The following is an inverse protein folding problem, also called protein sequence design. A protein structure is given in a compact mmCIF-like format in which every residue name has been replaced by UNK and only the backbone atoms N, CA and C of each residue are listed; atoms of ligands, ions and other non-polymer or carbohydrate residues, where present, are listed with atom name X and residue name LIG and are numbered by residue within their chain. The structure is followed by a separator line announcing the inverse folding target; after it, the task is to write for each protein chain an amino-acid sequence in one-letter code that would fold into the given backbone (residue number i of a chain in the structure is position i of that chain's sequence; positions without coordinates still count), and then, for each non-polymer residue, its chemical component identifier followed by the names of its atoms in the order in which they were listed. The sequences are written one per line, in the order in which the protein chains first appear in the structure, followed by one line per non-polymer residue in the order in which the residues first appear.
data_IF_119629736095
#
_entry.id   IF_119629736095
#
_cell.length_a   1.000
_cell.length_b   1.000
_cell.length_c   1.000
_cell.angle_alpha   90.00
_cell.angle_beta   90.00
_cell.angle_gamma   90.00
#
_symmetry.space_group_name_H-M   'P 1'
#
loop_
_entity.id
_entity.type
_entity.pdbx_description
1 polymer ?
#
# COMPACT_ATOMS: atom_id res chain seq x y z
N UNK A 1 -29.39 -16.40 -28.31
CA UNK A 1 -28.73 -15.36 -26.99
C UNK A 1 -27.32 -15.34 -27.19
N UNK A 2 -26.77 -14.06 -26.99
CA UNK A 2 -25.42 -14.38 -27.33
C UNK A 2 -24.60 -14.42 -26.17
N UNK A 3 -23.76 -15.09 -25.17
CA UNK A 3 -23.47 -15.55 -24.31
C UNK A 3 -22.15 -14.08 -23.37
N UNK A 4 -21.42 -13.62 -24.41
CA UNK A 4 -20.38 -12.47 -24.34
C UNK A 4 -20.69 -11.80 -25.58
N UNK A 5 -20.61 -10.24 -25.41
CA UNK A 5 -20.70 -9.36 -25.87
C UNK A 5 -19.79 -8.30 -25.81
N UNK A 6 -19.34 -7.78 -26.91
CA UNK A 6 -17.79 -6.82 -26.46
C UNK A 6 -18.19 -5.46 -26.91
N UNK A 7 -18.84 -4.40 -26.62
CA UNK A 7 -19.48 -2.80 -26.66
C UNK A 7 -18.27 -1.96 -26.38
N UNK A 8 -18.13 -1.34 -27.65
CA UNK A 8 -16.43 0.26 -26.71
C UNK A 8 -16.11 -0.57 -25.66
N UNK A 9 -15.35 -1.59 -26.14
CA UNK A 9 -14.10 -2.01 -24.84
C UNK A 9 -14.71 -2.75 -23.59
N UNK A 10 -15.63 -2.84 -23.37
CA UNK A 10 -16.92 -3.02 -22.57
C UNK A 10 -17.24 -4.84 -22.66
N UNK A 11 -17.02 -5.19 -21.82
CA UNK A 11 -17.33 -6.80 -21.70
C UNK A 11 -18.77 -6.85 -20.98
N UNK A 12 -19.85 -7.08 -22.02
CA UNK A 12 -20.99 -8.07 -21.23
C UNK A 12 -20.91 -9.64 -21.32
N UNK A 13 -21.45 -9.76 -20.38
CA UNK A 13 -22.25 -11.75 -20.35
C UNK A 13 -23.34 -11.94 -19.71
N UNK A 14 -24.25 -12.69 -20.20
CA UNK A 14 -25.63 -13.22 -19.46
C UNK A 14 -25.96 -13.98 -18.76
N UNK A 15 -24.34 -14.60 -18.57
CA UNK A 15 -24.17 -16.09 -17.67
C UNK A 15 -24.16 -16.12 -16.20
N UNK A 16 -23.69 -14.56 -15.72
CA UNK A 16 -23.51 -14.26 -14.64
C UNK A 16 -24.54 -13.33 -14.42
N UNK A 17 -24.40 -12.72 -12.87
CA UNK A 17 -25.50 -12.27 -11.38
C UNK A 17 -25.31 -10.88 -12.60
N UNK A 18 -23.46 -10.63 -12.38
CA UNK A 18 -22.97 -8.96 -12.60
C UNK A 18 -22.64 -9.03 -13.93
N UNK A 19 -23.36 -8.15 -14.68
CA UNK A 19 -23.20 -8.74 -16.15
C UNK A 19 -21.60 -8.00 -16.94
N UNK A 20 -20.87 -7.53 -15.97
CA UNK A 20 -19.74 -6.98 -16.14
C UNK A 20 -18.95 -7.73 -15.65
N UNK A 21 -19.27 -8.97 -14.91
CA UNK A 21 -18.21 -10.15 -14.04
C UNK A 21 -16.65 -10.48 -15.06
N UNK A 22 -17.30 -10.65 -16.29
CA UNK A 22 -16.00 -11.03 -17.68
C UNK A 22 -15.45 -10.04 -17.87
N UNK A 23 -16.16 -8.95 -17.89
CA UNK A 23 -15.12 -7.59 -18.30
C UNK A 23 -14.03 -7.90 -16.80
N UNK A 24 -14.25 -7.29 -15.71
CA UNK A 24 -13.17 -7.38 -14.16
C UNK A 24 -12.07 -8.46 -14.37
N UNK A 25 -12.36 -9.80 -15.14
CA UNK A 25 -11.28 -10.57 -15.18
C UNK A 25 -10.64 -10.58 -16.25
N UNK A 26 -11.22 -10.09 -17.36
CA UNK A 26 -10.45 -9.99 -18.39
C UNK A 26 -9.28 -8.58 -18.39
N UNK A 27 -9.72 -7.74 -17.44
CA UNK A 27 -9.17 -6.72 -17.62
C UNK A 27 -8.50 -7.28 -16.58
N UNK A 28 -8.14 -7.67 -15.61
CA UNK A 28 -7.29 -8.17 -14.50
C UNK A 28 -6.13 -9.42 -15.03
N UNK A 29 -6.41 -9.70 -15.94
CA UNK A 29 -5.64 -10.92 -17.14
C UNK A 29 -4.95 -9.70 -18.04
N UNK A 30 -5.24 -8.75 -18.76
CA UNK A 30 -4.80 -8.39 -19.26
C UNK A 30 -3.53 -7.29 -18.53
N UNK A 31 -4.24 -6.60 -17.58
CA UNK A 31 -3.09 -5.38 -16.65
C UNK A 31 -2.30 -6.94 -15.75
N UNK A 32 -2.44 -7.66 -15.57
CA UNK A 32 -1.40 -8.88 -14.84
C UNK A 32 -0.34 -9.48 -15.56
N UNK A 33 -0.58 -9.59 -17.52
CA UNK A 33 0.37 -9.58 -18.07
C UNK A 33 1.09 -8.23 -18.41
N UNK A 34 0.37 -7.29 -18.55
CA UNK A 34 1.59 -5.91 -18.78
C UNK A 34 2.61 -5.54 -17.58
N UNK A 35 1.59 -5.97 -16.34
CA UNK A 35 2.40 -5.83 -15.07
C UNK A 35 4.04 -6.68 -14.87
N UNK A 36 3.45 -8.41 -15.28
CA UNK A 36 4.67 -9.13 -15.53
C UNK A 36 5.80 -8.88 -16.84
N UNK A 37 5.44 -8.11 -17.48
CA UNK A 37 6.38 -7.77 -19.01
C UNK A 37 6.98 -6.33 -18.63
N UNK A 38 6.27 -5.42 -17.74
CA UNK A 38 6.79 -4.29 -17.53
C UNK A 38 7.82 -5.08 -16.21
N UNK A 39 7.93 -5.46 -15.15
CA UNK A 39 9.00 -6.20 -14.10
C UNK A 39 9.75 -7.63 -14.40
N UNK A 40 9.52 -7.74 -15.53
CA UNK A 40 10.73 -8.70 -16.59
C UNK A 40 11.21 -7.89 -17.03
N UNK A 41 10.99 -6.53 -17.52
CA UNK A 41 12.59 -5.68 -17.76
C UNK A 41 13.70 -5.37 -16.61
N UNK A 42 13.25 -5.65 -15.48
CA UNK A 42 14.69 -6.01 -14.55
C UNK A 42 15.94 -7.03 -15.07
N UNK A 43 15.41 -7.87 -15.60
CA UNK A 43 16.36 -9.01 -16.05
C UNK A 43 17.34 -8.50 -17.59
N UNK A 44 16.51 -6.79 -17.56
CA UNK A 44 17.73 -6.65 -19.32
C UNK A 44 18.19 -5.22 -18.36
N UNK A 45 17.93 -4.85 -17.55
CA UNK A 45 17.89 -3.00 -17.47
C UNK A 45 18.65 -2.86 -15.66
N UNK A 46 18.51 -4.05 -14.96
CA UNK A 46 18.90 -4.31 -13.75
C UNK A 46 17.53 -4.18 -12.72
N UNK A 47 17.97 -3.29 -11.54
CA UNK A 47 17.26 -2.71 -10.41
C UNK A 47 15.85 -2.15 -11.14
N UNK A 48 14.75 -1.96 -11.24
CA UNK A 48 13.83 -0.72 -11.18
C UNK A 48 13.72 -0.03 -9.89
N UNK A 49 13.86 1.19 -10.24
CA UNK A 49 13.70 2.05 -9.35
C UNK A 49 12.86 2.78 -8.72
N UNK A 50 12.07 2.91 -7.45
CA UNK A 50 10.48 2.24 -7.28
C UNK A 50 9.84 4.17 -8.04
N UNK A 51 10.40 4.78 -8.14
CA UNK A 51 9.49 6.37 -8.49
C UNK A 51 9.43 6.01 -10.02
N UNK A 52 10.72 5.61 -11.43
CA UNK A 52 10.04 4.93 -12.68
C UNK A 52 8.80 3.32 -12.24
N UNK A 53 9.81 2.56 -11.47
CA UNK A 53 8.21 1.56 -11.72
C UNK A 53 6.71 1.99 -11.64
N UNK A 54 6.62 3.13 -10.59
CA UNK A 54 5.40 3.91 -10.49
C UNK A 54 4.84 4.78 -11.65
N UNK A 55 5.58 4.93 -12.24
CA UNK A 55 5.04 5.96 -13.50
C UNK A 55 4.73 4.26 -14.47
N UNK A 56 5.71 3.46 -14.84
CA UNK A 56 5.36 2.68 -15.19
C UNK A 56 4.16 1.89 -15.19
N UNK A 57 3.68 2.01 -13.65
CA UNK A 57 2.69 1.38 -13.29
C UNK A 57 1.08 2.12 -13.91
N UNK A 58 1.20 3.40 -13.26
CA UNK A 58 0.52 5.00 -13.67
C UNK A 58 0.18 4.41 -15.47
N UNK A 59 0.88 4.37 -16.18
CA UNK A 59 0.84 4.76 -17.45
C UNK A 59 0.57 3.03 -18.47
N UNK A 60 1.01 1.96 -18.07
CA UNK A 60 1.10 0.86 -18.24
C UNK A 60 -0.25 -0.49 -17.73
N UNK A 61 -0.43 -0.48 -16.03
CA UNK A 61 -0.89 -1.47 -16.03
C UNK A 61 -2.55 -0.89 -14.97
N UNK A 62 -2.33 0.58 -14.67
CA UNK A 62 -3.35 1.55 -14.17
C UNK A 62 -4.73 1.36 -15.25
N UNK A 63 -4.43 1.80 -16.83
CA UNK A 63 -5.47 1.89 -17.28
C UNK A 63 -6.21 0.52 -17.79
N UNK A 64 -5.95 -0.22 -17.48
CA UNK A 64 -6.52 -1.43 -17.57
C UNK A 64 -7.01 -1.29 -15.85
N UNK A 65 -6.74 -1.19 -15.34
CA UNK A 65 -7.36 -1.46 -13.91
C UNK A 65 -8.56 -0.35 -13.78
N UNK A 66 -8.42 0.30 -13.85
CA UNK A 66 -9.56 1.75 -14.38
C UNK A 66 -10.64 1.21 -15.71
N UNK A 67 -10.69 0.24 -16.20
CA UNK A 67 -11.16 0.87 -17.60
C UNK A 67 -12.45 0.39 -17.04
N UNK A 68 -13.43 1.33 -17.54
CA UNK A 68 -14.93 0.53 -17.61
C UNK A 68 -15.28 1.04 -16.25
N UNK A 69 -14.41 1.92 -15.14
CA UNK A 69 -15.12 1.68 -14.13
C UNK A 69 -16.10 3.09 -14.01
N UNK A 70 -16.26 3.94 -14.80
CA UNK A 70 -17.24 5.08 -15.05
C UNK A 70 -18.86 4.08 -15.31
N UNK A 71 -18.58 3.29 -16.10
CA UNK A 71 -20.34 2.38 -16.42
C UNK A 71 -20.17 1.21 -15.54
N UNK A 72 -19.38 0.56 -15.12
CA UNK A 72 -19.43 -0.53 -14.43
C UNK A 72 -18.91 0.03 -12.45
N UNK A 73 -19.52 0.24 -11.67
CA UNK A 73 -19.59 0.56 -10.64
C UNK A 73 -19.65 -0.25 -10.01
N UNK A 74 -18.60 -0.71 -8.82
CA UNK A 74 -17.73 -1.48 -7.90
C UNK A 74 -18.79 -1.94 -7.00
N UNK A 75 -19.84 -2.91 -7.22
CA UNK A 75 -21.19 -3.09 -6.11
C UNK A 75 -20.48 -4.47 -5.67
N UNK A 76 -20.22 -4.79 -6.25
CA UNK A 76 -19.43 -6.58 -5.95
C UNK A 76 -18.24 -6.51 -5.38
N UNK A 77 -17.81 -6.67 -4.50
CA UNK A 77 -16.17 -6.60 -3.83
C UNK A 77 -15.67 -7.87 -4.20
N UNK A 78 -16.16 -8.89 -4.67
CA UNK A 78 -15.54 -10.04 -5.09
C UNK A 78 -14.76 -10.04 -6.51
N UNK A 79 -15.51 -9.15 -7.20
CA UNK A 79 -15.08 -8.39 -8.74
C UNK A 79 -13.72 -7.64 -8.43
N UNK A 80 -13.84 -6.45 -8.03
CA UNK A 80 -13.00 -5.69 -7.91
C UNK A 80 -11.48 -6.32 -7.11
N UNK A 81 -12.11 -6.82 -6.14
CA UNK A 81 -10.43 -7.90 -5.35
C UNK A 81 -9.85 -8.32 -6.75
N UNK A 82 -10.33 -9.07 -7.66
CA UNK A 82 -9.24 -9.20 -8.35
C UNK A 82 -8.51 -8.09 -9.47
N UNK A 83 -9.09 -7.13 -9.24
CA UNK A 83 -8.22 -6.47 -10.37
C UNK A 83 -7.18 -5.48 -9.02
N UNK A 84 -7.59 -5.40 -7.64
CA UNK A 84 -7.14 -4.94 -6.51
C UNK A 84 -5.59 -6.12 -6.23
N UNK A 85 -6.22 -7.39 -6.44
CA UNK A 85 -4.97 -8.50 -6.30
C UNK A 85 -3.54 -7.81 -7.00
N UNK A 86 -4.22 -7.50 -8.26
CA UNK A 86 -2.81 -7.02 -9.28
C UNK A 86 -2.11 -5.89 -8.75
N UNK A 87 -3.18 -4.85 -8.34
CA UNK A 87 -2.26 -3.28 -8.28
C UNK A 87 -1.44 -3.57 -6.66
N UNK A 88 -1.75 -4.50 -5.70
CA UNK A 88 -1.13 -4.76 -4.52
C UNK A 88 -0.15 -5.52 -4.94
N UNK A 89 -0.08 -6.79 -5.76
CA UNK A 89 0.76 -7.23 -6.48
C UNK A 89 2.08 -6.26 -6.84
N UNK A 90 1.67 -5.47 -8.28
CA UNK A 90 2.91 -4.78 -8.59
C UNK A 90 3.30 -3.95 -7.15
N UNK A 91 2.61 -3.24 -6.34
CA UNK A 91 3.05 -2.76 -5.36
C UNK A 91 4.06 -3.35 -4.32
N UNK A 92 3.70 -4.37 -3.64
CA UNK A 92 4.60 -5.62 -3.01
C UNK A 92 5.45 -5.77 -3.75
N UNK A 93 5.67 -6.13 -4.88
CA UNK A 93 7.13 -6.32 -5.58
C UNK A 93 8.10 -5.15 -6.44
N UNK A 94 7.50 -3.79 -6.39
CA UNK A 94 8.30 -2.94 -6.16
C UNK A 94 9.15 -1.98 -4.71
N UNK A 95 8.44 -2.50 -3.76
CA UNK A 95 8.30 -2.40 -2.39
C UNK A 95 9.52 -3.10 -2.00
N UNK A 96 9.39 -4.74 -2.44
CA UNK A 96 10.42 -5.89 -2.60
C UNK A 96 9.66 -5.94 -0.86
N UNK A 97 8.32 -6.17 -0.67
CA UNK A 97 7.62 -6.66 0.59
C UNK A 97 6.61 -7.96 0.54
N UNK A 98 6.93 -8.59 1.13
CA UNK A 98 6.27 -9.64 1.30
C UNK A 98 4.70 -9.79 1.14
N UNK A 99 3.81 -11.00 0.85
CA UNK A 99 2.18 -11.10 0.93
C UNK A 99 1.88 -10.94 2.12
N UNK A 100 2.19 -10.98 2.87
CA UNK A 100 1.51 -10.57 4.45
C UNK A 100 1.87 -9.33 4.64
N UNK A 101 2.62 -8.48 3.98
CA UNK A 101 2.81 -7.05 4.05
C UNK A 101 1.18 -6.18 4.35
N UNK A 102 1.57 -5.49 5.48
CA UNK A 102 0.21 -4.90 5.88
C UNK A 102 -0.06 -4.21 4.29
N UNK A 103 -1.56 -3.23 3.95
CA UNK A 103 -2.02 -2.89 2.74
C UNK A 103 -1.57 -1.73 2.89
N UNK A 104 -2.34 -1.26 4.00
CA UNK A 104 -2.07 0.05 3.79
C UNK A 104 -0.42 1.08 3.59
N UNK A 105 0.39 0.36 3.77
CA UNK A 105 1.80 0.25 3.93
C UNK A 105 2.08 0.81 2.69
N UNK A 106 1.50 0.13 1.25
CA UNK A 106 1.71 0.10 0.17
C UNK A 106 1.51 1.32 -0.53
N UNK A 107 0.40 1.76 -0.24
CA UNK A 107 -0.06 3.03 -0.89
C UNK A 107 0.20 4.34 -0.15
N UNK A 108 0.48 4.26 1.58
CA UNK A 108 0.89 4.93 2.27
C UNK A 108 2.20 5.32 1.66
N UNK A 109 3.45 4.65 1.61
CA UNK A 109 4.87 4.61 1.22
C UNK A 109 4.99 5.18 -0.46
N UNK A 110 4.55 4.68 -1.27
CA UNK A 110 4.37 4.69 -2.62
C UNK A 110 3.68 5.96 -3.30
N UNK A 111 2.55 6.49 -2.15
CA UNK A 111 1.69 7.66 -2.56
C UNK A 111 0.71 7.24 -3.47
N UNK A 112 0.37 6.13 -4.08
CA UNK A 112 -0.72 5.36 -5.40
C UNK A 112 -1.94 5.16 -4.57
N UNK A 113 -3.16 5.43 -4.83
CA UNK A 113 -4.16 4.99 -4.82
C UNK A 113 -4.84 4.39 -4.34
N UNK A 114 -5.45 3.58 -3.17
CA UNK A 114 -5.97 2.14 -3.39
C UNK A 114 -7.22 2.19 -4.81
N UNK A 115 -7.37 1.39 -5.59
CA UNK A 115 -8.24 1.69 -6.23
C UNK A 115 -9.51 1.50 -6.02
N UNK A 116 -10.02 0.69 -5.33
CA UNK A 116 -11.16 1.28 -4.97
C UNK A 116 -11.78 2.34 -4.79
N UNK A 117 -11.00 3.56 -3.99
CA UNK A 117 -11.18 4.82 -4.09
C UNK A 117 -10.70 5.75 -5.13
N UNK A 118 -10.05 5.33 -5.88
CA UNK A 118 -9.24 5.55 -7.67
C UNK A 118 -10.84 5.18 -8.50
N UNK A 119 -11.11 4.47 -8.91
CA UNK A 119 -12.15 3.78 -9.44
C UNK A 119 -13.40 4.98 -9.09
N UNK A 120 -13.70 4.91 -7.78
CA UNK A 120 -15.22 5.83 -7.16
C UNK A 120 -15.08 7.04 -7.67
N UNK A 121 -13.73 7.73 -7.82
CA UNK A 121 -13.20 9.57 -7.67
C UNK A 121 -13.86 9.42 -9.69
N UNK A 122 -13.21 8.22 -10.67
CA UNK A 122 -13.25 8.43 -11.87
C UNK A 122 -14.39 8.78 -12.12
N UNK A 123 -15.69 7.42 -11.54
CA UNK A 123 -17.25 7.84 -11.95
C UNK A 123 -17.80 8.85 -11.27
N UNK A 124 -17.52 9.34 -9.98
CA UNK A 124 -17.69 10.89 -9.95
C UNK A 124 -17.67 11.72 -10.61
N UNK A 125 -16.40 11.60 -11.30
CA UNK A 125 -15.37 13.10 -12.26
C UNK A 125 -16.16 12.84 -13.67
N UNK A 126 -17.05 11.57 -14.18
CA UNK A 126 -17.60 11.42 -14.81
C UNK A 126 -18.85 11.92 -14.95
N UNK A 127 -19.65 12.04 -13.82
CA UNK A 127 -20.80 12.59 -13.55
C UNK A 127 -20.41 14.57 -13.89
N UNK A 128 -19.37 15.16 -13.62
CA UNK A 128 -19.06 16.21 -14.06
C UNK A 128 -19.21 16.36 -16.00
N UNK A 129 -18.72 15.37 -16.27
CA UNK A 129 -18.82 15.26 -18.14
C UNK A 129 -20.27 15.38 -18.03
N UNK A 130 -20.75 14.26 -17.81
CA UNK A 130 -22.25 14.46 -17.96
C UNK A 130 -23.22 15.65 -17.72
N UNK A 131 -22.79 16.36 -16.78
CA UNK A 131 -23.87 17.38 -16.24
C UNK A 131 -23.06 18.33 -17.51
N UNK A 132 -22.02 18.17 -18.07
CA UNK A 132 -21.68 19.36 -19.01
C UNK A 132 -22.64 19.19 -20.55
N UNK A 133 -23.05 18.06 -20.93
CA UNK A 133 -23.22 17.36 -22.10
C UNK A 133 -24.93 18.20 -22.15
N UNK A 134 -25.65 18.03 -23.37
CA UNK A 134 -26.32 19.17 -23.58
C UNK A 134 -27.83 17.56 -23.15
N UNK A 135 -28.98 17.97 -22.83
CA UNK A 135 -29.94 16.93 -22.56
C UNK A 135 -29.83 16.02 -23.41
N UNK A 136 -30.26 15.98 -25.01
CA UNK A 136 -30.23 15.34 -25.73
C UNK A 136 -29.01 14.25 -26.34
N UNK A 137 -28.22 14.36 -25.68
CA UNK A 137 -27.04 13.38 -26.18
C UNK A 137 -27.13 12.34 -25.16
N UNK A 138 -27.56 10.99 -25.56
CA UNK A 138 -27.90 9.65 -24.88
C UNK A 138 -27.04 9.41 -24.00
N UNK A 139 -25.78 9.89 -23.34
CA UNK A 139 -24.77 9.39 -22.04
C UNK A 139 -25.36 10.55 -21.17
N UNK A 140 -26.48 12.02 -21.15
CA UNK A 140 -27.07 12.89 -20.11
C UNK A 140 -28.52 12.05 -20.01
N UNK A 141 -28.46 12.17 -21.13
CA UNK A 141 -30.34 11.47 -21.10
C UNK A 141 -30.40 10.22 -20.37
N UNK A 142 -29.56 8.91 -20.73
CA UNK A 142 -29.33 7.90 -19.26
C UNK A 142 -29.14 8.35 -17.96
N UNK A 143 -28.32 9.09 -17.90
CA UNK A 143 -27.90 9.55 -16.49
C UNK A 143 -28.80 10.34 -15.65
N UNK A 144 -29.71 11.02 -16.85
CA UNK A 144 -31.50 11.95 -16.22
C UNK A 144 -32.24 10.76 -15.70
N UNK A 145 -32.08 9.28 -16.69
CA UNK A 145 -33.46 8.26 -16.53
C UNK A 145 -32.55 7.54 -14.82
N UNK A 146 -31.41 7.45 -14.75
CA UNK A 146 -30.56 6.77 -13.72
C UNK A 146 -31.03 7.85 -12.77
N UNK A 147 -31.40 8.91 -12.50
CA UNK A 147 -31.92 9.50 -11.27
C UNK A 147 -33.46 9.79 -11.02
N UNK A 148 -33.92 9.28 -11.98
CA UNK A 148 -35.66 8.84 -12.34
C UNK A 148 -35.47 7.60 -11.67
N UNK A 149 -35.09 6.76 -12.34
CA UNK A 149 -35.10 5.19 -11.48
C UNK A 149 -34.76 5.34 -10.07
N UNK A 150 -33.77 5.98 -9.56
CA UNK A 150 -33.27 6.20 -7.93
C UNK A 150 -34.32 6.69 -7.49
N UNK A 151 -35.17 7.87 -7.78
CA UNK A 151 -36.05 8.53 -7.05
C UNK A 151 -37.40 7.99 -6.86
N UNK A 152 -37.67 6.81 -7.58
CA UNK A 152 -38.70 5.82 -7.80
C UNK A 152 -38.35 4.45 -6.84
N UNK A 153 -36.93 4.48 -6.13
CA UNK A 153 -36.44 3.47 -5.16
C UNK A 153 -36.66 2.12 -6.37
N UNK A 154 -35.93 2.29 -7.62
CA UNK A 154 -35.49 1.13 -8.36
C UNK A 154 -33.93 1.16 -8.62
N UNK A 155 -33.61 0.26 -9.06
CA UNK A 155 -32.32 -0.44 -9.47
C UNK A 155 -31.60 0.27 -10.23
N UNK A 156 -30.65 1.23 -10.15
CA UNK A 156 -29.93 2.29 -10.96
C UNK A 156 -28.41 2.86 -10.62
N UNK A 157 -28.23 3.18 -12.00
CA UNK A 157 -26.32 3.51 -11.44
C UNK A 157 -25.85 4.49 -10.63
N UNK A 158 -27.07 5.42 -10.51
CA UNK A 158 -26.86 6.25 -9.18
C UNK A 158 -26.99 5.82 -8.07
N UNK A 159 -27.67 4.93 -7.95
CA UNK A 159 -28.01 3.72 -6.29
C UNK A 159 -26.80 3.30 -6.03
N UNK A 160 -26.12 2.36 -7.38
CA UNK A 160 -25.13 1.65 -6.83
C UNK A 160 -24.30 2.48 -6.61
N UNK A 161 -23.84 3.68 -6.88
CA UNK A 161 -22.63 4.83 -6.22
C UNK A 161 -23.17 5.52 -4.85
N UNK A 162 -24.39 5.64 -4.69
CA UNK A 162 -24.57 5.53 -3.01
C UNK A 162 -24.26 4.40 -2.54
N UNK A 163 -24.34 3.41 -3.23
CA UNK A 163 -24.13 2.19 -2.31
C UNK A 163 -22.64 1.88 -2.26
N UNK A 164 -22.00 2.25 -3.30
CA UNK A 164 -20.49 2.05 -2.87
C UNK A 164 -19.89 3.03 -1.83
N UNK A 165 -20.63 4.11 -1.75
CA UNK A 165 -19.73 5.18 -1.03
C UNK A 165 -20.10 5.48 0.77
N UNK A 166 -21.34 4.63 0.84
CA UNK A 166 -21.89 4.28 1.86
C UNK A 166 -21.11 2.96 2.25
N UNK A 167 -20.48 2.13 1.45
CA UNK A 167 -19.66 1.28 2.07
C UNK A 167 -18.48 1.00 1.96
N UNK A 168 -17.86 2.58 1.94
CA UNK A 168 -16.29 3.00 2.35
C UNK A 168 -16.05 2.69 3.52
N UNK A 169 -15.08 2.14 4.50
CA UNK A 169 -14.97 2.23 5.78
C UNK A 169 -14.82 3.25 6.66
N UNK A 170 -14.44 4.54 6.13
CA UNK A 170 -15.68 5.68 6.47
C UNK A 170 -16.14 6.52 5.51
N UNK A 171 -17.43 6.27 5.84
CA UNK A 171 -19.05 6.43 4.87
C UNK A 171 -18.94 7.47 4.17
N UNK A 172 -18.78 7.83 3.00
CA UNK A 172 -19.45 9.26 2.43
C UNK A 172 -20.54 9.15 2.33
N UNK A 173 -21.61 9.79 2.50
CA UNK A 173 -22.66 10.26 2.66
C UNK A 173 -23.44 10.69 1.28
N UNK A 174 -24.15 10.75 0.34
CA UNK A 174 -24.34 11.03 -0.86
C UNK A 174 -25.84 10.82 -1.05
N UNK A 175 -26.31 12.59 -1.24
CA UNK A 175 -27.85 12.65 -1.17
C UNK A 175 -28.31 12.97 -2.71
N UNK A 176 -28.77 12.07 -3.74
CA UNK A 176 -28.72 12.19 -5.09
C UNK A 176 -29.37 13.36 -5.65
N UNK A 177 -29.98 13.63 -4.77
CA UNK A 177 -30.56 15.35 -4.76
C UNK A 177 -29.62 16.40 -5.49
N UNK A 178 -28.51 16.54 -4.63
CA UNK A 178 -27.49 17.20 -4.81
C UNK A 178 -26.72 16.61 -5.96
N UNK A 179 -26.90 15.66 -7.06
CA UNK A 179 -26.36 15.10 -8.21
C UNK A 179 -26.11 16.06 -9.51
N UNK A 180 -26.89 16.76 -9.42
CA UNK A 180 -27.27 17.74 -10.38
C UNK A 180 -26.01 18.60 -10.62
N UNK A 181 -25.66 18.82 -9.62
CA UNK A 181 -24.35 20.23 -8.98
C UNK A 181 -22.86 19.44 -9.11
N UNK A 182 -22.60 20.23 -9.99
CA UNK A 182 -20.60 19.83 -10.44
C UNK A 182 -20.22 20.55 -9.09
N UNK A 183 -20.47 21.02 -9.00
CA UNK A 183 -19.66 21.40 -7.29
C UNK A 183 -19.49 20.56 -6.43
N UNK A 184 -20.94 20.14 -6.18
CA UNK A 184 -21.11 19.03 -5.40
C UNK A 184 -20.62 18.04 -5.38
N UNK A 185 -20.35 17.57 -6.73
CA UNK A 185 -19.73 16.41 -6.98
C UNK A 185 -17.99 16.07 -6.87
N UNK A 186 -17.64 17.85 -6.85
CA UNK A 186 -15.89 18.33 -7.02
C UNK A 186 -16.40 17.86 -5.48
N UNK A 187 -16.88 18.07 -4.39
CA UNK A 187 -16.87 17.98 -2.70
C UNK A 187 -16.96 16.60 -2.34
N UNK A 188 -17.80 16.04 -3.34
CA UNK A 188 -17.56 14.39 -2.68
C UNK A 188 -16.31 13.80 -3.53
N UNK A 189 -16.09 14.10 -4.05
CA UNK A 189 -14.27 13.74 -4.50
C UNK A 189 -13.57 14.04 -3.64
N UNK A 190 -13.52 15.66 -2.86
CA UNK A 190 -12.72 15.46 -1.60
C UNK A 190 -12.69 14.82 -0.40
N UNK A 191 -14.58 14.50 -0.23
CA UNK A 191 -14.66 13.50 1.12
C UNK A 191 -14.27 12.22 0.97
N UNK A 192 -14.25 11.39 -0.47
CA UNK A 192 -13.55 10.47 -1.11
C UNK A 192 -12.07 10.11 -0.99
N UNK A 193 -11.15 11.28 -1.02
CA UNK A 193 -10.25 11.85 -0.84
C UNK A 193 -10.09 11.38 0.76
N UNK A 194 -10.62 12.16 1.47
CA UNK A 194 -10.20 12.28 3.26
C UNK A 194 -10.96 10.95 3.48
N UNK A 195 -11.71 10.47 3.03
CA UNK A 195 -12.31 8.81 3.95
C UNK A 195 -11.15 7.74 3.25
N UNK A 196 -10.37 8.29 2.15
CA UNK A 196 -9.05 6.94 1.49
C UNK A 196 -7.82 7.17 2.50
N UNK A 197 -7.75 8.85 3.00
CA UNK A 197 -6.62 8.72 4.16
C UNK A 197 -6.92 9.02 5.49
N UNK A 198 -7.91 8.69 5.98
CA UNK A 198 -8.07 8.33 7.14
C UNK A 198 -8.26 6.84 7.25
N UNK A 199 -8.58 6.08 6.40
CA UNK A 199 -8.79 4.71 6.38
C UNK A 199 -7.19 4.05 6.50
N UNK A 200 -6.65 4.79 5.68
CA UNK A 200 -4.88 4.17 5.51
C UNK A 200 -4.64 4.33 6.99
N UNK A 201 -4.50 5.87 7.30
CA UNK A 201 -4.18 5.83 8.86
C UNK A 201 -4.02 5.53 10.11
N UNK A 202 -6.15 4.89 10.09
CA UNK A 202 -6.45 4.42 11.06
C UNK A 202 -5.55 3.07 10.84
N UNK A 203 -5.17 1.99 9.48
CA UNK A 203 -4.71 1.22 9.38
C UNK A 203 -3.54 1.20 10.16
N UNK A 204 -2.27 2.21 9.75
CA UNK A 204 -1.37 1.69 9.91
C UNK A 204 -0.64 2.39 11.78
N UNK A 205 -2.12 3.02 12.23
CA UNK A 205 -1.55 3.75 13.52
C UNK A 205 -2.30 2.87 15.05
N UNK A 206 -3.47 1.95 14.20
CA UNK A 206 -4.34 0.82 15.06
C UNK A 206 -3.64 -0.07 14.91
N UNK A 207 -2.28 -0.56 14.11
CA UNK A 207 -1.68 -1.74 14.04
C UNK A 207 -0.11 -1.51 14.87
N UNK A 208 -0.12 -2.85 15.77
CA UNK A 208 1.21 -2.91 16.59
C UNK A 208 2.63 -2.99 15.33
N UNK A 209 2.24 -2.97 13.68
CA UNK A 209 3.29 -2.99 12.57
C UNK A 209 3.31 -1.95 12.12
N UNK A 210 4.66 -1.98 11.99
CA UNK A 210 5.36 -0.31 10.98
C UNK A 210 4.91 0.76 12.07
N UNK A 211 5.36 0.44 13.29
CA UNK A 211 5.39 1.66 14.23
C UNK A 211 6.55 2.90 14.39
N UNK A 212 7.45 2.10 13.59
CA UNK A 212 8.61 3.07 12.85
C UNK A 212 8.08 4.00 12.05
N UNK A 213 6.99 3.80 11.11
CA UNK A 213 5.93 5.08 10.40
C UNK A 213 5.15 5.99 11.26
N UNK A 214 5.05 5.73 12.06
CA UNK A 214 3.94 6.63 13.28
C UNK A 214 4.26 8.08 13.16
N UNK A 215 5.80 8.75 13.83
CA UNK A 215 6.08 9.61 13.65
C UNK A 215 6.29 10.15 12.50
N UNK A 216 7.02 9.78 11.90
CA UNK A 216 7.25 9.60 10.09
C UNK A 216 6.31 10.53 9.09
N UNK A 217 5.31 10.53 9.31
CA UNK A 217 4.08 10.88 8.51
C UNK A 217 3.75 12.22 8.84
N UNK A 218 2.98 12.77 7.43
CA UNK A 218 2.09 14.01 7.47
C UNK A 218 1.36 13.38 8.05
N UNK A 219 0.54 14.79 8.81
CA UNK A 219 -0.73 15.00 9.02
C UNK A 219 -1.85 14.72 8.25
N UNK A 220 -3.15 13.86 8.64
CA UNK A 220 -4.39 13.48 7.84
C UNK A 220 -4.65 13.99 6.94
N UNK A 221 -4.38 15.41 6.86
CA UNK A 221 -5.29 16.65 5.55
C UNK A 221 -4.15 16.57 4.59
N UNK A 222 -3.00 15.53 4.29
CA UNK A 222 -2.12 15.54 3.48
C UNK A 222 -2.36 14.72 2.40
N UNK A 223 -1.92 15.06 1.43
CA UNK A 223 -2.12 14.19 0.33
C UNK A 223 -1.34 12.91 0.33
N UNK A 224 -1.60 11.77 0.24
CA UNK A 224 -1.19 10.55 -0.77
C UNK A 224 0.01 10.57 -1.76
N UNK A 225 1.70 10.84 -0.64
CA UNK A 225 2.95 10.76 -1.81
C UNK A 225 4.07 9.77 -1.54
N UNK A 226 4.91 9.77 -2.23
CA UNK A 226 5.90 8.88 -2.44
C UNK A 226 6.75 9.37 -1.12
N UNK A 227 7.20 8.12 -0.24
CA UNK A 227 7.83 8.96 0.94
C UNK A 227 9.80 8.62 -0.09
N UNK A 228 10.05 9.85 0.91
CA UNK A 228 11.37 10.48 0.22
C UNK A 228 12.47 9.68 -0.10
N UNK A 229 12.85 8.76 1.03
CA UNK A 229 13.40 7.64 1.04
C UNK A 229 13.88 6.75 0.23
N UNK A 230 12.35 5.98 -0.70
CA UNK A 230 12.15 5.31 -1.90
C UNK A 230 12.93 5.73 -3.17
N UNK A 231 13.30 7.46 -2.97
CA UNK A 231 13.89 7.66 -4.04
C UNK A 231 15.33 8.00 -3.90
N UNK A 232 15.59 8.66 -2.47
CA UNK A 232 16.94 9.35 -1.90
C UNK A 232 18.19 7.78 -2.05
N UNK A 233 17.58 6.50 -1.48
CA UNK A 233 18.17 5.23 -1.71
C UNK A 233 18.06 4.43 -2.64
N UNK A 234 19.35 5.00 -3.79
CA UNK A 234 19.71 4.35 -5.16
C UNK A 234 19.99 2.90 -5.00
N UNK A 235 20.86 2.31 -4.14
CA UNK A 235 20.91 0.89 -3.97
C UNK A 235 19.59 0.15 -3.65
N UNK A 236 19.25 -0.54 -4.43
CA UNK A 236 18.00 -1.28 -3.99
C UNK A 236 18.26 -2.45 -3.42
N UNK A 237 19.23 -2.88 -2.77
CA UNK A 237 19.08 -3.82 -1.63
C UNK A 237 19.37 -3.03 -0.36
N UNK A 238 19.59 -1.92 -0.04
CA UNK A 238 19.65 -0.93 0.88
C UNK A 238 17.98 -0.28 0.94
N UNK A 239 17.72 -0.13 -0.38
CA UNK A 239 16.40 0.58 -0.02
C UNK A 239 15.35 -0.49 0.52
N UNK A 240 15.01 -1.73 -0.19
CA UNK A 240 14.53 -2.67 0.08
C UNK A 240 14.50 -3.14 1.25
N UNK A 241 15.44 -3.72 2.14
CA UNK A 241 15.97 -3.57 3.60
C UNK A 241 15.17 -2.38 4.49
N UNK A 242 15.45 -1.30 4.47
CA UNK A 242 14.82 0.05 4.76
C UNK A 242 13.73 -0.27 5.08
N UNK A 243 12.79 -1.05 3.78
CA UNK A 243 10.94 -0.61 3.33
C UNK A 243 10.92 -1.48 4.01
N UNK A 244 11.66 -3.11 4.45
CA UNK A 244 11.01 -4.17 4.59
C UNK A 244 11.27 -4.04 6.46
N UNK A 245 12.03 -3.27 6.67
CA UNK A 245 12.48 -2.66 7.82
C UNK A 245 11.03 -1.85 8.74
N UNK A 246 11.08 -0.89 7.86
CA UNK A 246 9.99 0.08 8.40
C UNK A 246 8.55 -0.67 8.12
N UNK A 247 7.87 -1.66 7.27
CA UNK A 247 6.48 -1.83 7.17
C UNK A 247 6.56 -3.20 7.85
N UNK A 248 7.24 -3.30 8.48
CA UNK A 248 7.54 -4.53 9.29
C UNK A 248 7.53 -6.20 8.62
N UNK A 249 8.11 -6.04 7.85
CA UNK A 249 8.51 -7.48 6.68
C UNK A 249 10.03 -8.04 6.65
N UNK A 250 10.50 -7.84 7.84
CA UNK A 250 11.79 -8.28 8.01
C UNK A 250 11.59 -9.47 8.86
N UNK A 251 13.49 -10.40 8.89
CA UNK A 251 13.51 -11.77 9.19
C UNK A 251 13.35 -11.67 10.99
N UNK A 252 13.19 -9.94 11.51
CA UNK A 252 13.77 -10.30 12.80
C UNK A 252 12.12 -11.28 13.60
N UNK A 253 12.90 -11.44 14.88
CA UNK A 253 12.13 -12.46 15.72
C UNK A 253 10.57 -11.70 15.99
N UNK A 254 9.83 -10.39 16.66
CA UNK A 254 9.52 -9.51 17.00
C UNK A 254 8.05 -9.81 15.66
N UNK A 255 8.74 -10.08 14.38
CA UNK A 255 7.21 -10.18 13.18
C UNK A 255 7.60 -11.88 13.21
N UNK A 256 8.61 -12.74 13.25
CA UNK A 256 8.57 -13.95 12.30
C UNK A 256 7.87 -14.85 13.33
N UNK A 257 8.38 -14.76 14.97
CA UNK A 257 7.64 -15.44 15.81
C UNK A 257 6.14 -15.09 16.18
N UNK A 258 5.45 -14.42 15.82
CA UNK A 258 4.21 -13.64 15.92
C UNK A 258 3.27 -14.84 14.94
N UNK A 259 3.82 -15.62 13.63
CA UNK A 259 2.93 -16.46 13.77
C UNK A 259 3.66 -17.64 13.67
N UNK A 260 2.25 -18.52 13.96
CA UNK A 260 2.53 -20.25 13.84
C UNK A 260 3.20 -20.94 12.31
N UNK A 261 3.81 -21.78 12.82
CA UNK A 261 4.50 -22.21 11.46
C UNK A 261 4.70 -23.68 11.79
N UNK A 262 4.96 -24.94 10.73
CA UNK A 262 4.49 -26.15 11.25
C UNK A 262 4.87 -26.95 12.08
N UNK A 263 6.25 -26.25 13.04
CA UNK A 263 6.82 -26.85 13.84
C UNK A 263 6.73 -26.09 14.89
N UNK A 264 6.09 -24.88 15.07
CA UNK A 264 6.48 -24.11 15.99
C UNK A 264 5.09 -23.38 16.36
N UNK A 265 4.69 -23.26 17.72
CA UNK A 265 3.36 -22.40 18.52
C UNK A 265 3.83 -20.82 17.78
N UNK A 266 2.39 -20.05 17.85
CA UNK A 266 3.16 -18.54 17.88
C UNK A 266 3.54 -18.41 19.53
N UNK A 267 5.14 -17.56 19.50
CA UNK A 267 5.86 -17.02 20.80
C UNK A 267 4.81 -15.89 21.06
N UNK A 268 4.92 -15.28 22.28
CA UNK A 268 4.45 -14.59 22.79
C UNK A 268 5.23 -13.71 23.22
N UNK A 269 5.39 -11.77 22.60
CA UNK A 269 6.37 -11.02 22.28
C UNK A 269 7.28 -11.24 23.26
N UNK A 270 7.08 -11.08 24.49
CA UNK A 270 8.43 -11.07 25.91
C UNK A 270 9.40 -12.57 25.40
N UNK A 271 9.00 -13.74 24.97
CA UNK A 271 9.74 -14.71 24.59
C UNK A 271 10.50 -15.22 23.33
N UNK A 272 10.14 -13.54 22.36
CA UNK A 272 11.15 -13.17 20.98
C UNK A 272 12.33 -12.86 21.09
N UNK A 273 13.17 -13.81 22.01
CA UNK A 273 14.42 -13.32 22.33
C UNK A 273 15.29 -13.33 21.28
N UNK A 274 16.24 -12.30 20.84
CA UNK A 274 17.33 -12.28 20.45
C UNK A 274 18.43 -13.76 20.21
N UNK A 275 18.44 -13.89 19.12
CA UNK A 275 18.82 -14.70 18.34
C UNK A 275 20.52 -14.81 18.62
N UNK A 276 21.20 -13.85 18.66
CA UNK A 276 22.55 -13.55 19.23
C UNK A 276 22.65 -13.27 20.72
N UNK A 277 21.94 -12.34 21.26
CA UNK A 277 22.40 -12.14 22.63
C UNK A 277 21.82 -13.49 23.47
N UNK A 278 20.68 -13.44 22.75
CA UNK A 278 19.76 -14.29 24.12
C UNK A 278 19.08 -13.75 25.57
N UNK A 279 19.30 -12.28 25.84
CA UNK A 279 19.13 -11.77 26.72
C UNK A 279 17.72 -10.81 26.74
N UNK A 280 17.62 -10.09 25.43
CA UNK A 280 16.52 -9.16 25.04
C UNK A 280 15.52 -9.72 24.10
N UNK A 281 14.77 -8.80 23.49
CA UNK A 281 14.17 -9.06 22.72
C UNK A 281 14.42 -8.57 21.39
N UNK A 282 14.25 -9.62 20.38
CA UNK A 282 14.31 -9.14 19.05
C UNK A 282 13.73 -8.44 18.05
N UNK A 283 13.46 -7.04 18.17
CA UNK A 283 13.04 -5.94 17.98
C UNK A 283 13.89 -4.84 17.01
N UNK A 284 13.54 -4.74 16.05
CA UNK A 284 13.98 -3.49 15.44
C UNK A 284 15.25 -2.87 16.12
N UNK A 285 14.65 -1.79 17.02
CA UNK A 285 15.82 -1.20 18.02
C UNK A 285 16.55 -1.75 18.61
N UNK A 286 16.01 -2.53 18.72
CA UNK A 286 17.84 -3.72 19.13
C UNK A 286 18.79 -4.14 18.47
N UNK A 287 17.92 -4.61 17.17
CA UNK A 287 19.17 -5.68 16.03
C UNK A 287 19.69 -3.77 15.93
N UNK A 288 19.06 -2.72 15.36
CA UNK A 288 19.99 -1.69 15.30
C UNK A 288 20.82 -1.16 15.80
N UNK A 289 20.39 -0.85 17.23
CA UNK A 289 20.92 0.20 17.93
C UNK A 289 21.90 -0.60 18.68
N UNK A 290 21.61 -1.83 20.01
CA UNK A 290 21.89 -2.41 21.42
C UNK A 290 23.05 -3.61 20.91
N UNK A 291 22.04 -4.55 19.96
CA UNK A 291 22.71 -5.94 19.93
C UNK A 291 24.07 -6.34 20.49
N UNK A 292 24.81 -6.77 21.32
CA UNK A 292 25.99 -6.55 21.38
C UNK A 292 26.58 -8.10 20.60
N UNK A 293 25.63 -9.35 20.67
CA UNK A 293 25.84 -10.38 20.27
C UNK A 293 26.71 -11.09 19.18
N UNK A 294 26.95 -10.06 18.15
CA UNK A 294 27.92 -10.46 17.03
C UNK A 294 28.61 -9.26 16.40
N UNK A 295 30.15 -9.42 16.26
CA UNK A 295 30.82 -8.06 15.86
C UNK A 295 31.20 -7.80 14.73
N UNK A 296 30.23 -8.34 13.56
CA UNK A 296 29.37 -7.79 12.18
C UNK A 296 28.42 -6.37 12.35
N UNK A 297 27.48 -6.90 13.66
CA UNK A 297 26.63 -5.73 14.20
C UNK A 297 27.30 -4.78 14.97
N UNK A 298 28.24 -4.61 15.41
CA UNK A 298 29.04 -3.38 16.04
C UNK A 298 29.77 -2.52 15.15
N UNK A 299 30.29 -3.64 14.44
CA UNK A 299 30.99 -3.06 13.23
C UNK A 299 30.16 -2.33 12.22
N UNK A 300 29.07 -2.81 11.90
CA UNK A 300 28.27 -2.15 10.89
C UNK A 300 27.59 -0.51 12.22
N UNK A 301 27.21 -0.76 13.17
CA UNK A 301 26.66 0.30 13.77
C UNK A 301 28.19 1.70 14.07
N UNK A 302 29.11 0.72 13.98
CA UNK A 302 30.29 2.03 13.78
C UNK A 302 30.30 2.89 13.02
N UNK A 303 30.20 1.97 11.55
CA UNK A 303 30.72 2.63 10.44
C UNK A 303 29.48 3.75 10.40
N UNK A 304 27.93 3.43 10.85
CA UNK A 304 26.61 4.19 10.58
C UNK A 304 26.98 5.31 11.68
N UNK A 305 27.06 5.30 13.04
CA UNK A 305 27.95 5.88 13.36
C UNK A 305 28.91 7.47 12.98
N UNK A 306 29.93 6.83 12.26
CA UNK A 306 30.97 7.17 11.77
C UNK A 306 30.73 8.41 10.68
N UNK A 307 29.58 7.76 9.86
CA UNK A 307 28.97 8.20 8.62
C UNK A 307 28.04 9.21 9.54
N UNK A 308 26.82 9.29 10.35
CA UNK A 308 26.18 10.35 10.69
C UNK A 308 27.60 11.67 11.78
N UNK A 309 28.17 11.18 12.17
CA UNK A 309 29.36 12.21 12.42
C UNK A 309 30.29 13.35 11.96
N UNK A 310 30.39 12.16 10.40
CA UNK A 310 31.09 12.98 9.29
C UNK A 310 30.02 14.16 8.82
N UNK A 311 28.82 14.10 8.65
CA UNK A 311 27.59 14.54 7.74
C UNK A 311 27.59 16.31 9.30
N UNK A 312 27.19 15.58 10.68
CA UNK A 312 27.34 16.31 11.64
C UNK A 312 27.65 15.68 13.03
N UNK A 313 28.61 16.11 13.64
CA UNK A 313 28.32 15.74 15.27
C UNK A 313 27.06 16.09 16.54
N UNK A 314 26.92 17.13 16.14
CA UNK A 314 24.80 17.10 16.82
C UNK A 314 23.85 15.91 16.49
N UNK A 315 24.43 14.69 15.23
CA UNK A 315 23.51 13.72 15.01
C UNK A 315 23.88 12.70 16.23
N UNK A 316 25.24 12.60 16.42
CA UNK A 316 25.25 12.03 18.22
C UNK A 316 25.10 12.45 19.17
N UNK A 317 24.76 12.95 19.50
CA UNK A 317 24.38 14.14 20.86
C UNK A 317 22.77 13.62 20.38
N UNK A 318 22.18 14.27 19.40
CA UNK A 318 20.38 13.96 18.94
C UNK A 318 20.25 12.47 19.43
N UNK A 319 21.07 11.40 19.04
CA UNK A 319 20.73 9.70 19.44
C UNK A 319 20.77 9.67 20.90
N UNK A 320 22.14 10.54 21.47
CA UNK A 320 21.84 9.75 22.88
C UNK A 320 20.76 10.87 23.92
N UNK A 321 20.36 11.76 23.31
CA UNK A 321 19.18 12.44 23.75
C UNK A 321 17.75 11.83 23.62
N UNK A 322 17.85 11.48 22.27
CA UNK A 322 16.27 11.20 21.76
C UNK A 322 15.98 9.54 22.14
N UNK A 323 14.69 8.93 22.09
CA UNK A 323 14.50 7.69 22.01
C UNK A 323 14.49 6.98 20.79
N UNK A 324 15.13 5.90 20.87
CA UNK A 324 15.69 5.25 19.26
C UNK A 324 14.88 5.58 18.33
N UNK A 325 13.44 5.32 19.21
CA UNK A 325 12.17 5.35 17.74
C UNK A 325 11.93 6.99 17.41
N UNK A 326 12.20 7.89 17.88
CA UNK A 326 11.94 9.52 17.76
C UNK A 326 13.47 9.21 17.17
N UNK A 327 14.34 8.76 17.01
CA UNK A 327 15.43 9.15 16.42
C UNK A 327 16.03 8.70 14.68
N UNK A 328 14.67 7.39 14.97
CA UNK A 328 14.78 7.01 13.62
C UNK A 328 14.06 7.59 12.48
N UNK A 329 12.62 8.36 13.18
CA UNK A 329 11.85 9.16 12.80
C UNK A 329 12.52 10.51 12.09
N UNK A 330 13.29 10.99 13.14
CA UNK A 330 14.39 12.18 12.35
C UNK A 330 15.43 12.04 11.48
N UNK A 331 15.43 10.72 11.18
CA UNK A 331 16.73 10.36 10.29
C UNK A 331 15.83 10.42 8.87
N UNK A 332 14.48 9.23 8.91
CA UNK A 332 13.58 9.35 7.74
C UNK A 332 13.43 10.56 7.45
N UNK A 333 13.45 11.62 8.00
CA UNK A 333 13.03 13.21 7.33
C UNK A 333 14.16 14.05 6.87
N UNK A 334 15.17 13.39 7.43
CA UNK A 334 16.21 14.34 7.03
C UNK A 334 17.13 13.22 6.08
N UNK A 335 16.98 13.36 4.67
CA UNK A 335 17.88 13.28 3.83
C UNK A 335 18.95 12.61 3.37
N UNK A 336 20.27 13.45 4.24
CA UNK A 336 21.44 12.71 4.30
C UNK A 336 21.60 11.83 5.32
N UNK A 337 20.89 11.54 6.50
CA UNK A 337 21.35 10.62 6.76
C UNK A 337 20.71 9.17 6.63
N UNK A 338 19.05 9.16 5.73
CA UNK A 338 18.59 8.08 5.07
C UNK A 338 19.28 7.15 4.53
N UNK A 339 20.16 7.67 3.62
CA UNK A 339 21.35 7.20 2.94
C UNK A 339 22.25 5.73 3.74
N UNK A 340 22.80 6.81 4.86
CA UNK A 340 23.62 5.77 6.03
C UNK A 340 22.67 5.07 6.67
N UNK A 341 21.80 5.16 6.99
CA UNK A 341 20.77 4.71 7.79
C UNK A 341 20.28 3.52 6.97
N UNK A 342 19.60 3.47 5.66
CA UNK A 342 19.52 2.12 4.94
C UNK A 342 20.37 1.01 4.58
N UNK A 343 21.77 2.06 4.68
CA UNK A 343 23.12 0.90 4.57
C UNK A 343 23.19 -0.09 6.11
N UNK A 344 22.99 0.61 6.87
CA UNK A 344 23.34 0.10 8.76
C UNK A 344 21.76 -0.98 8.48
N UNK A 345 20.25 -0.59 8.05
CA UNK A 345 19.01 -1.89 7.44
C UNK A 345 19.37 -2.81 7.09
N UNK A 346 20.43 -2.52 5.89
CA UNK A 346 20.79 -3.93 5.10
C UNK A 346 21.72 -4.79 5.79
N UNK A 347 22.89 -4.26 6.13
CA UNK A 347 23.91 -5.24 7.07
C UNK A 347 23.44 -5.93 8.56
N UNK A 348 22.10 -4.95 8.78
CA UNK A 348 21.69 -5.68 10.15
C UNK A 348 21.39 -6.78 9.49
N UNK A 349 19.98 -6.69 8.95
CA UNK A 349 18.87 -7.94 8.56
C UNK A 349 19.59 -8.97 7.60
N UNK A 350 20.38 -8.29 6.97
CA UNK A 350 21.24 -9.70 6.19
C UNK A 350 22.14 -10.77 7.04
N UNK A 351 22.95 -9.77 7.61
CA UNK A 351 23.83 -10.37 9.09
C UNK A 351 22.77 -11.74 10.12
N UNK A 352 21.80 -10.68 10.42
CA UNK A 352 19.94 -11.28 10.99
C UNK A 352 19.58 -12.63 10.03
N UNK A 353 19.60 -12.37 8.86
CA UNK A 353 19.10 -13.30 8.24
C UNK A 353 20.07 -14.84 7.95
N UNK A 354 21.55 -14.81 8.59
CA UNK A 354 22.19 -15.74 8.30
C UNK A 354 22.12 -16.54 9.66
N UNK A 355 21.74 -16.18 10.68
CA UNK A 355 21.24 -17.53 11.40
C UNK A 355 19.73 -17.60 12.45
N UNK A 356 19.66 -18.77 12.38
CA UNK A 356 18.55 -18.94 12.83
C UNK A 356 17.42 -18.54 14.07
N UNK A 357 16.25 -18.65 14.46
CA UNK A 357 15.78 -17.62 14.72
C UNK A 357 15.94 -18.80 16.46
N UNK A 358 16.00 -18.19 17.80
CA UNK A 358 15.82 -18.48 19.01
C UNK A 358 14.71 -18.49 19.26
N UNK A 359 14.49 -20.05 19.91
CA UNK A 359 12.76 -20.57 19.91
C UNK A 359 13.05 -20.76 21.41
N UNK A 360 12.43 -21.17 22.36
CA UNK A 360 12.62 -21.65 23.60
C UNK A 360 11.45 -23.27 23.47
N UNK A 361 12.57 -24.22 24.05
CA UNK A 361 12.00 -25.49 23.44
C UNK A 361 9.96 -25.80 23.79
N UNK A 362 10.09 -24.89 24.91
CA UNK A 362 8.55 -24.95 24.73
C UNK A 362 7.16 -24.50 23.79
N UNK A 363 8.09 -23.62 22.86
CA UNK A 363 7.21 -23.27 21.72
C UNK A 363 7.37 -24.42 20.38
N UNK A 364 8.03 -25.16 20.96
CA UNK A 364 8.71 -26.17 19.76
C UNK A 364 7.57 -27.54 19.25
N UNK A 365 7.02 -27.69 18.63
CA UNK A 365 6.11 -28.92 18.34
C UNK A 365 6.89 -30.16 18.20
N UNK A 366 7.42 -30.90 19.03
CA UNK A 366 7.86 -32.53 19.14
C UNK A 366 6.52 -33.13 18.18
N UNK A 367 7.57 -33.64 17.43
CA UNK A 367 6.70 -35.17 16.64
C UNK A 367 6.41 -36.32 17.87
#
# INVERSE_FOLDING_TARGET
MVDQFKYVGITFTSTHRCIFAQHYLNKASTARSVMYSTLAMESFVGSLPVHEGLQLYMARVDPHLVSGCEVSVDVDDSLLAVLEAVQLHFLRRILGLHDRSMRAVLFTETGVMPLKYRRIILALRYIIYLLSLPHTHYARAAFDDSIDLWSRQQSSWVGDLQVVLHRLPVPVNFVCHHVGNPATIVELVELVKRSCLQTLYDDVFSSDRAYLLWGSRPPLHASLRMSGYLRAVVVDAHRKALTQLLCSGHSLAVEVLRYRSRYRLVVPRQYRLCRFCHGQIEDEVHALFHCPGSLPLQDARKDFFMALRSISPKWLVCFMESDPVDFIHIILREEPLTIPFAKLAFRVLEHYGTVDLYVLPQFVVRM
#
